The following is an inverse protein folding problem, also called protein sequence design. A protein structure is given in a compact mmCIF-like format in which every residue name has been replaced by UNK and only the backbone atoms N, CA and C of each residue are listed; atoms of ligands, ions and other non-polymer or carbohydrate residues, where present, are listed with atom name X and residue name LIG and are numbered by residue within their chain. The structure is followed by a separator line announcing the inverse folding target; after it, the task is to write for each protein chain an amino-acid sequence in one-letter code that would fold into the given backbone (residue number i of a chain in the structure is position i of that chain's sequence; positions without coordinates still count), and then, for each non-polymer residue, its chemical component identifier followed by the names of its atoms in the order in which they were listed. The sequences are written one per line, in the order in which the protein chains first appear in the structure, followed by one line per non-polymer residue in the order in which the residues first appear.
data_IF_110127719434
#
_entry.id   IF_110127719434
#
_cell.length_a   1.000
_cell.length_b   1.000
_cell.length_c   1.000
_cell.angle_alpha   90.00
_cell.angle_beta   90.00
_cell.angle_gamma   90.00
#
_symmetry.space_group_name_H-M   'P 1'
#
loop_
_entity.id
_entity.type
_entity.pdbx_description
1 polymer ?
#
# COMPACT_ATOMS: atom_id res chain seq x y z
N UNK A 1 -11.80 -2.31 2.06
CA UNK A 1 -12.26 -3.69 2.28
C UNK A 1 -12.29 -4.50 0.77
N UNK A 2 -10.81 -5.29 0.21
CA UNK A 2 -10.84 -6.10 -0.91
C UNK A 2 -11.02 -7.56 -0.27
N UNK A 3 -11.71 -9.05 -1.16
CA UNK A 3 -11.41 -10.17 -1.20
C UNK A 3 -10.58 -10.19 -2.14
N UNK A 4 -9.34 -11.61 -1.82
CA UNK A 4 -8.69 -12.23 -2.51
C UNK A 4 -8.98 -14.03 -2.10
N UNK A 5 -8.49 -14.88 -3.10
CA UNK A 5 -8.84 -16.38 -2.67
C UNK A 5 -7.20 -16.66 -2.73
N UNK A 6 -6.78 -17.68 -1.90
CA UNK A 6 -5.55 -18.34 -1.53
C UNK A 6 -5.23 -19.10 -3.39
N UNK A 7 -3.91 -18.60 -3.47
CA UNK A 7 -3.75 -18.77 -4.85
C UNK A 7 -1.92 -19.30 -4.83
N UNK A 8 -1.33 -20.36 -5.45
CA UNK A 8 0.30 -20.02 -5.65
C UNK A 8 1.15 -19.01 -5.92
N UNK A 9 0.48 -18.20 -6.60
CA UNK A 9 1.05 -16.43 -6.23
C UNK A 9 0.06 -15.56 -6.08
N UNK A 10 -0.03 -14.58 -5.38
CA UNK A 10 -0.90 -13.31 -5.67
C UNK A 10 -0.01 -11.83 -5.91
N UNK A 11 -0.51 -11.34 -6.33
CA UNK A 11 0.42 -10.32 -6.53
C UNK A 11 -0.65 -8.53 -6.19
N UNK A 12 -0.25 -8.12 -4.67
CA UNK A 12 -0.69 -7.27 -4.51
C UNK A 12 -0.33 -5.66 -5.08
N UNK A 13 -1.31 -4.89 -5.28
CA UNK A 13 -0.56 -3.36 -6.16
C UNK A 13 -1.15 -2.50 -5.35
N UNK A 14 -0.38 -1.83 -4.35
CA UNK A 14 -0.79 -1.22 -3.40
C UNK A 14 -0.27 0.39 -4.37
N UNK A 15 -1.60 1.27 -4.42
CA UNK A 15 -1.78 2.95 -5.32
C UNK A 15 -1.40 3.44 -3.89
N UNK A 16 -0.12 4.52 -4.50
CA UNK A 16 0.30 5.27 -3.00
C UNK A 16 0.46 6.54 -3.51
N UNK A 17 -1.41 7.09 -3.77
CA UNK A 17 -1.36 8.88 -4.00
C UNK A 17 -0.54 9.99 -3.25
N UNK A 18 0.30 10.82 -4.03
CA UNK A 18 1.33 11.57 -3.15
C UNK A 18 0.75 12.97 -3.17
N UNK A 19 0.78 13.91 -2.69
CA UNK A 19 1.16 15.42 -2.51
C UNK A 19 1.98 16.06 -1.99
N UNK A 20 2.10 17.22 -2.81
CA UNK A 20 3.46 17.95 -2.46
C UNK A 20 5.36 18.05 -2.54
N UNK A 21 4.61 16.52 -2.81
CA UNK A 21 6.67 16.55 -3.50
C UNK A 21 7.27 17.45 -4.15
N UNK A 22 8.21 17.57 -3.82
CA UNK A 22 9.40 18.48 -4.77
C UNK A 22 9.98 17.39 -5.77
N UNK A 23 9.43 18.46 -6.83
CA UNK A 23 9.66 18.02 -8.36
C UNK A 23 11.16 17.61 -8.57
N UNK A 24 11.63 16.41 -9.15
CA UNK A 24 13.33 16.20 -9.47
C UNK A 24 13.85 15.66 -8.29
N UNK A 25 13.23 15.31 -7.08
CA UNK A 25 14.24 14.83 -5.76
C UNK A 25 13.59 13.06 -6.46
N UNK A 26 13.90 12.18 -5.84
CA UNK A 26 14.11 10.72 -5.63
C UNK A 26 13.25 10.40 -4.01
N UNK A 27 12.52 9.62 -4.17
CA UNK A 27 12.23 8.88 -3.29
C UNK A 27 11.77 8.09 -3.36
N UNK A 28 11.73 6.77 -2.17
CA UNK A 28 12.03 5.15 -1.88
C UNK A 28 10.57 5.16 -0.87
N UNK A 29 9.50 4.48 -1.78
CA UNK A 29 7.87 3.69 -0.90
C UNK A 29 8.56 2.65 -0.26
N UNK A 30 9.07 2.36 0.45
CA UNK A 30 8.85 0.84 1.27
C UNK A 30 7.40 0.48 1.94
N UNK A 31 6.81 -0.67 1.35
CA UNK A 31 5.97 -1.36 1.82
C UNK A 31 5.76 -2.56 2.76
N UNK A 32 5.27 -3.15 3.62
CA UNK A 32 4.94 -4.32 4.35
C UNK A 32 4.13 -5.08 4.61
N UNK A 33 3.99 -5.84 4.63
CA UNK A 33 2.29 -6.57 4.40
C UNK A 33 2.02 -6.62 5.82
N UNK A 34 1.19 -6.72 6.68
CA UNK A 34 0.91 -6.83 8.15
C UNK A 34 -0.12 -8.14 8.25
N UNK A 35 -0.14 -9.24 9.36
CA UNK A 35 -0.82 -9.72 10.05
C UNK A 35 -1.94 -9.11 10.70
N UNK A 36 -3.30 -8.69 10.32
CA UNK A 36 -4.45 -8.22 11.11
C UNK A 36 -3.97 -8.53 12.59
N UNK A 37 -4.12 -9.94 12.93
CA UNK A 37 -4.11 -10.47 13.79
C UNK A 37 -3.16 -11.84 13.89
N UNK A 38 -1.98 -11.77 14.51
CA UNK A 38 -1.66 -10.88 16.10
C UNK A 38 -1.12 -9.41 15.33
N UNK A 39 -1.09 -8.88 14.44
CA UNK A 39 -0.57 -7.07 14.30
C UNK A 39 0.88 -6.92 14.42
N UNK A 40 1.26 -8.22 13.39
CA UNK A 40 3.00 -8.53 13.12
C UNK A 40 2.92 -8.77 11.50
N UNK A 41 4.01 -8.30 11.04
CA UNK A 41 4.47 -8.61 9.16
C UNK A 41 4.08 -10.09 9.09
N UNK A 42 3.17 -9.75 8.25
CA UNK A 42 3.04 -11.24 7.47
C UNK A 42 4.53 -11.74 7.10
N UNK A 43 4.86 -13.52 7.36
CA UNK A 43 5.75 -14.10 6.60
C UNK A 43 5.09 -15.16 5.92
N UNK A 44 5.79 -15.59 4.97
CA UNK A 44 5.37 -16.38 4.06
C UNK A 44 6.64 -17.23 3.43
N UNK A 45 6.66 -18.17 4.01
CA UNK A 45 8.73 -19.20 3.78
C UNK A 45 9.52 -18.57 4.80
N UNK A 46 8.98 -18.24 5.98
CA UNK A 46 9.86 -17.55 6.90
C UNK A 46 10.39 -16.17 6.51
N UNK A 47 9.83 -15.19 5.54
CA UNK A 47 10.30 -14.24 5.33
C UNK A 47 8.82 -12.78 5.24
N UNK A 48 9.47 -12.04 5.51
CA UNK A 48 8.18 -11.00 5.37
C UNK A 48 8.11 -10.68 4.20
N UNK A 49 6.70 -10.24 3.87
CA UNK A 49 6.25 -10.18 2.09
C UNK A 49 6.28 -8.40 2.41
N UNK A 50 7.54 -7.85 1.90
CA UNK A 50 7.76 -6.48 1.61
C UNK A 50 7.86 -6.33 0.18
N UNK A 51 7.62 -5.11 -0.10
CA UNK A 51 7.51 -4.42 -1.48
C UNK A 51 8.04 -2.93 -1.46
N UNK A 52 8.93 -2.76 -2.80
CA UNK A 52 9.63 -0.70 -2.74
C UNK A 52 9.37 -0.51 -4.37
N UNK A 53 9.47 0.66 -4.15
CA UNK A 53 9.82 1.70 -5.15
C UNK A 53 10.10 2.95 -5.23
N UNK A 54 11.29 2.89 -6.02
CA UNK A 54 11.99 4.26 -6.42
C UNK A 54 11.26 4.72 -7.19
N UNK A 55 11.39 6.49 -7.29
CA UNK A 55 11.27 7.10 -8.16
C UNK A 55 11.63 9.01 -8.11
N UNK A 56 11.80 9.29 -9.42
CA UNK A 56 12.11 10.78 -9.22
C UNK A 56 10.33 11.40 -9.72
N UNK A 57 10.14 12.15 -8.63
CA UNK A 57 9.16 13.08 -8.46
C UNK A 57 9.27 13.96 -10.16
N UNK A 58 8.17 14.13 -11.25
CA UNK A 58 8.11 14.76 -12.36
C UNK A 58 7.01 15.69 -12.06
N UNK A 59 5.92 15.69 -10.69
CA UNK A 59 5.09 16.48 -10.83
C UNK A 59 4.63 16.53 -9.01
N UNK A 60 4.39 17.24 -8.51
CA UNK A 60 4.02 17.78 -7.21
C UNK A 60 3.02 16.43 -6.52
N UNK A 61 2.29 16.52 -7.73
CA UNK A 61 1.30 15.25 -6.94
C UNK A 61 1.35 14.38 -7.91
N UNK A 62 0.41 12.81 -7.32
CA UNK A 62 0.95 11.98 -8.32
C UNK A 62 0.46 10.48 -7.53
N UNK A 63 0.51 9.37 -8.60
CA UNK A 63 0.47 8.24 -8.02
C UNK A 63 1.81 7.39 -8.54
N UNK A 64 1.84 6.74 -7.51
CA UNK A 64 3.10 5.40 -7.27
C UNK A 64 2.49 3.54 -7.22
N UNK A 65 2.73 3.10 -7.49
CA UNK A 65 2.50 1.43 -7.36
C UNK A 65 3.43 1.13 -6.73
N UNK A 66 3.19 0.39 -5.64
CA UNK A 66 3.88 -0.72 -5.01
C UNK A 66 3.42 -1.96 -4.81
N UNK A 67 3.97 -2.89 -5.63
CA UNK A 67 4.04 -4.33 -5.91
C UNK A 67 4.59 -5.07 -5.09
N UNK A 68 3.48 -5.98 -4.60
CA UNK A 68 4.14 -7.48 -3.28
C UNK A 68 3.59 -8.66 -4.21
N UNK A 69 4.51 -9.74 -4.14
CA UNK A 69 4.81 -11.05 -4.95
C UNK A 69 4.59 -11.87 -3.87
N UNK A 70 3.61 -12.65 -3.24
CA UNK A 70 3.85 -14.04 -2.36
C UNK A 70 2.96 -15.00 -2.72
N UNK A 71 3.36 -16.49 -2.03
CA UNK A 71 2.53 -17.03 -1.99
C UNK A 71 1.55 -17.23 -0.68
N UNK A 72 0.03 -17.05 -1.57
CA UNK A 72 -0.94 -17.25 -0.14
C UNK A 72 -1.71 -17.99 -0.21
N UNK A 73 -1.75 -19.46 -0.73
CA UNK A 73 -2.02 -20.55 -0.87
C UNK A 73 -2.29 -21.19 1.38
N UNK A 74 -1.92 -20.48 1.71
CA UNK A 74 -1.06 -20.93 3.59
C UNK A 74 -2.16 -19.30 4.17
N UNK A 75 -2.48 -18.21 3.99
CA UNK A 75 -3.21 -17.45 4.06
C UNK A 75 -4.52 -17.61 4.22
N UNK A 76 -5.22 -18.58 3.51
CA UNK A 76 -6.82 -18.48 3.83
C UNK A 76 -7.73 -18.21 5.01
N UNK A 77 -8.17 -17.53 5.01
CA UNK A 77 -8.94 -16.65 5.74
C UNK A 77 -8.23 -15.49 6.80
N UNK A 78 -7.38 -15.70 6.61
CA UNK A 78 -6.26 -14.34 7.11
C UNK A 78 -6.72 -12.52 6.66
N UNK A 79 -6.58 -11.92 8.02
CA UNK A 79 -6.55 -10.42 7.03
C UNK A 79 -5.30 -9.56 6.98
N UNK A 80 -5.01 -9.21 5.81
CA UNK A 80 -3.62 -8.77 5.59
C UNK A 80 -3.86 -7.23 5.37
N UNK A 81 -2.74 -6.43 5.79
CA UNK A 81 -2.93 -4.59 5.64
C UNK A 81 -2.01 -4.17 5.31
N UNK A 82 -1.63 -3.24 4.66
CA UNK A 82 -0.29 -2.82 4.24
C UNK A 82 0.01 -1.56 5.00
N UNK A 83 1.34 -1.53 5.22
CA UNK A 83 2.06 -0.28 6.04
C UNK A 83 2.97 0.09 5.13
N UNK A 84 3.29 1.19 4.88
CA UNK A 84 4.63 2.33 3.98
C UNK A 84 4.91 3.41 4.97
N UNK A 85 6.36 3.42 4.40
CA UNK A 85 7.41 4.75 4.55
C UNK A 85 7.57 5.01 3.49
N UNK A 86 7.86 6.62 3.31
CA UNK A 86 8.36 7.08 2.26
C UNK A 86 9.92 7.91 2.92
N UNK A 87 10.99 7.31 1.96
CA UNK A 87 12.10 8.37 2.17
C UNK A 87 13.10 9.12 1.24
N UNK A 88 13.27 9.82 1.41
CA UNK A 88 14.15 10.98 0.49
C UNK A 88 15.47 10.77 0.85
N UNK A 89 16.47 9.84 0.44
CA UNK A 89 17.64 9.59 0.90
C UNK A 89 17.44 8.50 1.88
N UNK A 90 18.15 8.53 2.72
CA UNK A 90 18.51 7.89 4.20
C UNK A 90 17.16 8.31 4.86
N UNK A 91 16.69 9.37 4.89
CA UNK A 91 15.48 10.12 6.11
C UNK A 91 14.48 9.58 5.40
N UNK A 92 13.67 9.28 6.74
CA UNK A 92 11.76 8.86 6.11
C UNK A 92 11.63 10.50 6.57
N UNK A 93 10.52 10.77 5.49
CA UNK A 93 9.84 11.48 5.12
C UNK A 93 8.56 11.54 5.32
N UNK A 94 7.55 10.21 5.19
CA UNK A 94 6.50 9.89 5.67
C UNK A 94 5.59 8.61 5.82
N UNK A 95 5.01 8.40 7.03
CA UNK A 95 4.14 6.98 6.84
C UNK A 95 3.22 6.68 6.94
N UNK A 96 2.63 5.54 6.66
CA UNK A 96 1.18 4.95 6.51
C UNK A 96 1.30 3.72 7.23
N UNK A 97 0.91 3.62 8.59
CA UNK A 97 1.12 2.60 9.30
C UNK A 97 0.00 2.43 10.59
N UNK A 98 -1.59 2.22 9.59
CA UNK A 98 -2.58 1.94 11.04
C UNK A 98 -3.28 0.25 10.33
N UNK A 99 -3.37 -0.77 11.40
CA UNK A 99 -3.42 -1.55 11.12
C UNK A 99 -5.13 -1.68 11.37
N UNK A 100 -5.75 -0.54 11.20
CA UNK A 100 -7.31 -0.69 11.11
C UNK A 100 -8.20 -0.28 10.02
N UNK A 101 -6.79 0.53 8.84
CA UNK A 101 -7.08 1.04 7.72
C UNK A 101 -7.96 0.46 6.67
N UNK A 102 -9.29 0.35 6.92
CA UNK A 102 -10.19 -0.43 6.18
C UNK A 102 -9.59 -0.68 4.23
N UNK A 103 -9.15 1.08 4.11
CA UNK A 103 -8.58 1.08 2.35
C UNK A 103 -7.36 0.30 2.11
N UNK A 104 -7.00 -0.46 3.01
CA UNK A 104 -5.17 -0.79 3.06
C UNK A 104 -5.87 -2.09 3.98
N UNK A 105 -6.91 -3.01 3.96
CA UNK A 105 -7.14 -4.18 4.58
C UNK A 105 -7.86 -4.75 3.02
N UNK A 106 -6.69 -6.05 3.40
CA UNK A 106 -7.04 -7.23 2.23
C UNK A 106 -7.83 -8.07 2.82
N UNK A 107 -8.46 -9.32 3.11
CA UNK A 107 -9.04 -10.64 2.85
C UNK A 107 -8.76 -11.64 2.50
N UNK A 108 -7.61 -12.90 3.05
CA UNK A 108 -7.84 -14.12 1.86
C UNK A 108 -9.18 -14.63 2.20
N UNK A 109 -9.92 -14.69 0.86
CA UNK A 109 -11.38 -15.88 1.57
C UNK A 109 -10.83 -17.49 1.25
N UNK A 110 -11.58 -17.95 2.02
CA UNK A 110 -11.32 -19.35 1.30
C UNK A 110 -12.39 -20.16 0.45
N UNK A 111 -12.00 -20.55 -0.61
CA UNK A 111 -12.61 -21.30 -1.78
C UNK A 111 -13.86 -22.48 -1.58
N UNK A 112 -13.70 -22.82 -0.54
CA UNK A 112 -14.71 -23.90 0.19
C UNK A 112 -15.66 -23.60 1.25
N UNK A 113 -16.23 -22.43 1.77
CA UNK A 113 -17.08 -21.64 2.46
C UNK A 113 -17.81 -20.94 1.19
N UNK A 114 -19.10 -21.20 0.70
CA UNK A 114 -19.74 -20.90 0.30
C UNK A 114 -20.61 -19.46 0.63
N UNK A 115 -20.10 -18.03 0.13
CA UNK A 115 -21.03 -17.17 0.29
C UNK A 115 -22.61 -17.61 -0.19
N UNK A 116 -23.52 -16.76 0.91
CA UNK A 116 -25.04 -16.88 0.57
C UNK A 116 -25.32 -16.50 -0.94
N UNK A 117 -25.14 -16.85 -1.85
CA UNK A 117 -25.90 -16.67 -3.05
C UNK A 117 -26.70 -15.81 -2.72
N UNK A 118 -26.72 -14.36 -2.69
CA UNK A 118 -27.77 -13.09 -2.60
C UNK A 118 -28.12 -13.20 -4.25
N UNK A 119 -29.64 -13.16 -4.77
CA UNK A 119 -30.16 -13.29 -5.86
C UNK A 119 -30.01 -11.90 -6.26
N UNK A 120 -30.26 -11.57 -7.83
CA UNK A 120 -30.91 -10.99 -8.54
C UNK A 120 -30.61 -9.46 -8.70
N UNK A 121 -29.98 -8.93 -9.81
CA UNK A 121 -29.95 -7.81 -10.24
C UNK A 121 -30.09 -6.21 -10.27
N UNK A 122 -29.13 -5.93 -11.15
CA UNK A 122 -28.93 -4.38 -10.93
C UNK A 122 -28.56 -3.58 -10.18
N UNK A 123 -27.31 -3.30 -10.49
CA UNK A 123 -26.53 -2.59 -9.31
C UNK A 123 -24.95 -2.20 -10.33
N UNK A 124 -24.95 -1.24 -10.69
CA UNK A 124 -23.74 -0.97 -11.90
C UNK A 124 -22.70 -1.04 -11.28
N UNK A 125 -21.43 -1.66 -12.13
CA UNK A 125 -20.00 -1.81 -11.79
C UNK A 125 -19.61 -0.44 -11.54
N UNK A 126 -18.79 0.20 -10.13
CA UNK A 126 -17.66 1.18 -10.56
C UNK A 126 -16.41 0.50 -11.33
N UNK A 127 -16.43 0.84 -12.45
CA UNK A 127 -15.37 0.56 -13.59
C UNK A 127 -14.02 1.36 -13.01
N UNK A 128 -12.91 0.87 -12.90
CA UNK A 128 -12.27 0.33 -14.18
C UNK A 128 -11.17 -0.71 -13.45
N UNK A 129 -10.98 -2.26 -14.32
CA UNK A 129 -10.39 -2.40 -15.32
C UNK A 129 -9.21 -2.19 -15.09
N UNK A 130 -7.93 -3.81 -15.24
CA UNK A 130 -8.33 -4.90 -16.44
C UNK A 130 -8.12 -5.96 -16.09
N UNK A 131 -8.62 -7.04 -16.14
CA UNK A 131 -8.64 -8.63 -15.72
C UNK A 131 -7.81 -9.44 -16.60
N UNK A 132 -6.19 -10.02 -16.15
CA UNK A 132 -5.28 -10.81 -16.27
C UNK A 132 -5.37 -11.98 -15.69
N UNK A 133 -5.51 -13.33 -15.94
CA UNK A 133 -5.80 -14.50 -16.12
C UNK A 133 -5.02 -15.16 -14.62
N UNK A 134 -4.36 -14.62 -14.21
CA UNK A 134 -3.65 -14.97 -12.58
C UNK A 134 -3.65 -14.32 -11.55
N UNK A 135 -4.30 -15.15 -10.41
CA UNK A 135 -4.32 -15.15 -8.98
C UNK A 135 -4.93 -13.33 -8.53
N UNK A 136 -5.95 -13.05 -9.00
CA UNK A 136 -6.47 -11.96 -7.90
C UNK A 136 -5.62 -10.36 -7.79
N UNK A 137 -6.16 -9.42 -8.64
CA UNK A 137 -5.25 -8.10 -8.22
C UNK A 137 -6.22 -7.15 -7.02
N UNK A 138 -5.53 -7.22 -5.87
CA UNK A 138 -6.42 -6.34 -5.10
C UNK A 138 -5.46 -4.94 -4.90
N UNK A 139 -6.33 -3.90 -4.75
CA UNK A 139 -5.81 -2.21 -4.78
C UNK A 139 -5.95 -1.88 -3.59
N UNK A 140 -5.06 -1.40 -2.89
CA UNK A 140 -4.60 -0.39 -1.34
C UNK A 140 -4.58 0.65 -2.11
N UNK A 141 -5.21 1.85 -1.41
CA UNK A 141 -4.98 3.88 -1.61
C UNK A 141 -4.86 4.05 -0.53
N UNK A 142 -3.60 4.58 -0.47
CA UNK A 142 -3.25 5.44 0.73
C UNK A 142 -2.68 6.80 -0.06
N UNK A 143 -3.37 7.75 0.40
CA UNK A 143 -2.44 9.27 0.14
C UNK A 143 -1.38 10.19 1.39
N UNK A 144 -0.89 10.06 1.05
CA UNK A 144 0.62 10.47 1.44
C UNK A 144 0.46 11.98 1.08
N UNK A 145 0.49 12.70 2.04
CA UNK A 145 0.96 14.27 1.77
C UNK A 145 1.77 14.29 2.27
N UNK A 146 3.09 14.65 1.78
CA UNK A 146 4.40 15.04 2.45
C UNK A 146 4.43 17.06 1.80
N UNK A 147 4.11 17.35 2.84
CA UNK A 147 4.98 18.86 2.90
C UNK A 147 6.15 19.19 2.38
N UNK A 148 6.54 19.86 1.32
CA UNK A 148 7.96 20.06 1.12
C UNK A 148 8.62 20.24 1.87
N UNK A 149 9.79 19.88 2.45
CA UNK A 149 10.34 20.33 3.59
C UNK A 149 11.21 21.55 3.02
N UNK A 150 10.30 22.77 2.67
CA UNK A 150 11.15 23.91 2.50
C UNK A 150 11.70 24.33 3.87
N UNK A 151 13.25 24.00 3.95
CA UNK A 151 14.17 24.62 5.15
C UNK A 151 13.93 26.33 4.94
N UNK A 152 13.01 26.55 5.52
CA UNK A 152 13.27 28.27 5.37
C UNK A 152 14.77 28.36 6.64
N UNK A 153 15.46 28.77 5.87
CA UNK A 153 16.51 29.02 6.09
C UNK A 153 16.00 30.66 7.14
N UNK A 154 15.41 30.67 7.97
CA UNK A 154 15.03 31.96 8.48
C UNK A 154 16.54 32.35 9.42
N UNK A 155 17.17 33.51 8.44
CA UNK A 155 18.27 33.94 8.44
C UNK A 155 17.68 34.85 10.00
N UNK A 156 18.38 34.59 11.37
CA UNK A 156 18.78 35.46 12.54
C UNK A 156 20.16 35.62 12.10
N UNK A 157 20.03 37.02 11.95
CA UNK A 157 21.35 38.17 11.88
C UNK A 157 21.03 38.25 13.81
N UNK A 158 22.21 38.89 14.06
CA UNK A 158 22.63 40.40 15.03
C UNK A 158 21.49 40.21 16.11
N UNK A 159 21.70 40.46 17.01
CA UNK A 159 23.11 40.42 17.87
C UNK A 159 22.76 40.04 19.46
N UNK A 160 23.98 39.72 20.34
CA UNK A 160 23.99 40.30 21.84
C UNK A 160 25.09 39.93 21.88
N UNK A 161 26.12 40.93 22.16
CA UNK A 161 27.01 41.25 23.45
C UNK A 161 26.84 42.75 23.87
#
# INVERSE_FOLDING_TARGET
MFISYADEQVIINDKVKYTELTVGKEYTVNGVLMDKLPGKPLEVDGKEVTGSTTFTSITTDGTVNVEFTFNSSALKGQTIVVFKKVYQGDKEVASHEDINDEGQTVKVANPNKETPKGNNNNGGLPSTGEHSSAGIIAFGISVIVLAGAVISIKAKGKDKI
#
